data_IF_611366508185
#
_entry.id   IF_611366508185
#
_cell.length_a   1.000
_cell.length_b   1.000
_cell.length_c   1.000
_cell.angle_alpha   90.00
_cell.angle_beta   90.00
_cell.angle_gamma   90.00
#
_symmetry.space_group_name_H-M   'P 1'
#
loop_
_entity.id
_entity.type
_entity.pdbx_description
1 polymer ?
#
# COMPACT_ATOMS: atom_id res chain seq x y z
N UNK A 1 -10.09 -0.19 22.45
CA UNK A 1 -9.25 -1.40 22.10
C UNK A 1 -9.53 -1.37 20.69
N UNK A 2 -8.33 -1.94 20.23
CA UNK A 2 -7.88 -2.42 18.48
C UNK A 2 -8.57 -3.78 17.96
N UNK A 3 -8.83 -3.82 17.32
CA UNK A 3 -9.69 -5.22 16.75
C UNK A 3 -8.94 -5.43 15.71
N UNK A 4 -7.75 -4.98 15.49
CA UNK A 4 -6.37 -5.56 15.00
C UNK A 4 -5.31 -4.99 15.40
N UNK A 5 -4.45 -5.73 16.43
CA UNK A 5 -2.74 -5.67 16.86
C UNK A 5 -2.39 -4.58 16.01
N UNK A 6 -1.77 -3.67 16.42
CA UNK A 6 -0.34 -3.22 15.47
C UNK A 6 0.36 -3.80 15.87
N UNK A 7 1.60 -3.97 15.02
CA UNK A 7 2.54 -4.77 14.88
C UNK A 7 3.92 -3.87 15.80
N UNK A 8 3.82 -4.62 16.97
CA UNK A 8 4.82 -3.98 18.14
C UNK A 8 5.78 -3.29 17.30
N UNK A 9 6.39 -1.89 17.65
CA UNK A 9 7.35 -0.91 17.07
C UNK A 9 8.12 -0.57 18.48
N UNK A 10 9.45 -0.94 18.40
CA UNK A 10 10.37 0.11 19.38
C UNK A 10 11.33 0.89 18.50
N UNK A 11 11.43 1.74 19.69
CA UNK A 11 12.49 2.52 18.41
C UNK A 11 13.22 2.71 19.49
N UNK A 12 14.94 1.82 18.99
CA UNK A 12 15.64 2.25 19.67
C UNK A 12 16.66 2.81 20.22
N UNK A 13 16.54 4.19 20.61
CA UNK A 13 17.15 5.38 21.29
C UNK A 13 16.39 5.30 22.04
N UNK A 14 15.93 4.37 23.35
CA UNK A 14 14.99 4.05 24.25
C UNK A 14 16.33 2.76 24.46
N UNK A 15 17.04 2.57 25.63
CA UNK A 15 17.74 1.93 26.12
C UNK A 15 17.40 -0.02 26.28
N UNK A 16 16.17 0.25 27.15
CA UNK A 16 15.27 -0.63 27.49
C UNK A 16 15.01 -1.61 26.25
N UNK A 17 14.58 -0.53 25.20
CA UNK A 17 14.13 -1.26 23.53
C UNK A 17 14.90 -1.54 22.90
N UNK A 18 15.96 -0.95 23.06
CA UNK A 18 17.82 -1.18 22.47
C UNK A 18 18.30 -2.55 22.91
N UNK A 19 17.51 -2.87 24.15
CA UNK A 19 18.38 -4.19 24.61
C UNK A 19 17.21 -5.32 24.51
N UNK A 20 16.51 -4.54 24.57
CA UNK A 20 14.99 -6.48 23.80
C UNK A 20 15.96 -6.60 22.28
N UNK A 21 15.56 -5.52 21.54
CA UNK A 21 16.14 -5.76 19.38
C UNK A 21 17.39 -6.54 20.05
N UNK A 22 18.45 -6.13 20.44
CA UNK A 22 19.50 -6.60 20.69
C UNK A 22 19.52 -7.99 20.98
N UNK A 23 18.53 -8.72 22.12
CA UNK A 23 18.67 -9.72 22.67
C UNK A 23 17.85 -11.06 21.42
N UNK A 24 17.12 -10.30 20.79
CA UNK A 24 16.21 -11.44 19.51
C UNK A 24 16.52 -10.85 18.20
N UNK A 25 17.65 -10.18 17.85
CA UNK A 25 17.86 -9.72 16.16
C UNK A 25 16.75 -9.97 15.38
N UNK A 26 16.97 -11.74 15.18
CA UNK A 26 16.31 -11.71 14.74
C UNK A 26 14.84 -12.36 14.21
N UNK A 27 14.03 -11.77 15.32
CA UNK A 27 12.63 -11.63 15.02
C UNK A 27 12.23 -10.10 15.35
N UNK A 28 13.02 -9.20 14.36
CA UNK A 28 12.86 -7.75 13.87
C UNK A 28 13.48 -7.65 12.66
N UNK A 29 12.93 -6.73 11.91
CA UNK A 29 12.77 -5.88 11.16
C UNK A 29 13.42 -4.77 11.62
N UNK A 30 14.95 -4.25 11.20
CA UNK A 30 15.36 -3.00 11.30
C UNK A 30 15.06 -1.56 10.02
N UNK A 31 14.94 -0.53 10.78
CA UNK A 31 14.73 0.72 9.25
C UNK A 31 15.50 1.36 10.11
N UNK A 32 16.32 2.04 9.35
CA UNK A 32 17.28 3.43 9.45
C UNK A 32 16.63 4.59 9.06
N UNK A 33 16.25 4.96 9.87
CA UNK A 33 15.17 6.63 9.62
C UNK A 33 16.06 7.39 8.81
N UNK A 34 17.37 7.55 8.80
CA UNK A 34 18.46 7.87 7.74
C UNK A 34 18.27 7.73 6.62
N UNK A 35 18.17 6.35 6.27
CA UNK A 35 17.92 6.10 4.81
C UNK A 35 16.18 5.65 4.36
N UNK A 36 15.73 6.76 3.93
CA UNK A 36 14.34 5.91 3.55
C UNK A 36 14.15 4.68 2.83
N UNK A 37 13.42 3.80 2.77
CA UNK A 37 13.29 2.63 2.30
C UNK A 37 14.24 1.36 2.91
N UNK A 38 15.50 1.45 3.31
CA UNK A 38 16.20 0.61 3.70
C UNK A 38 15.76 -0.05 4.57
N UNK A 39 15.39 -1.52 4.77
CA UNK A 39 15.46 -2.29 5.73
C UNK A 39 16.40 -3.53 5.96
N UNK A 40 16.47 -3.94 7.34
CA UNK A 40 17.46 -4.79 7.83
C UNK A 40 16.79 -5.98 8.50
N UNK A 41 17.51 -7.07 7.67
CA UNK A 41 16.79 -8.50 8.52
C UNK A 41 18.14 -9.39 8.74
N UNK A 42 17.98 -9.36 10.46
CA UNK A 42 19.51 -10.03 10.91
C UNK A 42 19.62 -11.66 10.13
N UNK A 43 18.50 -12.42 10.22
CA UNK A 43 18.30 -13.64 9.67
C UNK A 43 18.78 -13.68 7.89
N UNK A 44 18.64 -12.47 7.09
CA UNK A 44 18.97 -12.61 5.71
C UNK A 44 20.13 -12.07 5.53
N UNK A 45 21.26 -11.25 6.26
CA UNK A 45 22.43 -11.07 6.44
C UNK A 45 23.99 -11.73 5.97
N UNK A 46 24.72 -11.40 5.97
CA UNK A 46 25.93 -12.09 6.24
C UNK A 46 26.53 -11.54 7.45
N UNK A 47 27.45 -11.85 7.99
CA UNK A 47 28.07 -11.81 9.29
C UNK A 47 28.93 -10.27 8.83
N UNK A 48 29.67 -9.81 8.13
CA UNK A 48 29.96 -9.20 8.17
C UNK A 48 28.86 -7.78 8.10
N UNK A 49 27.96 -7.74 6.92
CA UNK A 49 26.79 -7.06 6.87
C UNK A 49 26.16 -6.82 8.41
N UNK A 50 26.26 -7.78 9.07
CA UNK A 50 25.49 -8.04 10.64
C UNK A 50 26.31 -7.41 11.60
N UNK A 51 27.43 -7.46 10.79
CA UNK A 51 28.29 -6.63 12.51
C UNK A 51 28.40 -5.26 12.34
N UNK A 52 28.48 -5.14 10.76
CA UNK A 52 28.51 -3.94 10.87
C UNK A 52 27.18 -2.93 11.45
N UNK A 53 26.04 -3.52 11.12
CA UNK A 53 24.93 -3.45 11.71
C UNK A 53 24.51 -2.79 13.30
N UNK A 54 25.37 -3.97 13.92
CA UNK A 54 25.64 -3.83 15.00
C UNK A 54 26.11 -3.10 15.67
N UNK A 55 27.50 -2.59 15.21
CA UNK A 55 27.71 -1.22 15.74
C UNK A 55 27.44 -0.14 14.81
N UNK A 56 26.59 0.34 13.93
CA UNK A 56 25.70 1.31 13.94
C UNK A 56 24.49 1.67 14.76
N UNK A 57 23.56 0.39 15.14
CA UNK A 57 22.80 0.86 15.98
C UNK A 57 23.84 1.01 17.78
N UNK A 58 24.61 0.72 18.06
CA UNK A 58 25.49 1.02 19.22
C UNK A 58 25.67 2.09 18.80
N UNK A 59 26.34 2.69 17.67
CA UNK A 59 26.99 4.11 17.63
C UNK A 59 25.87 5.37 17.56
N UNK A 60 24.79 4.54 16.95
CA UNK A 60 23.47 5.81 16.77
C UNK A 60 22.03 5.19 16.84
N UNK A 61 21.69 4.57 18.03
CA UNK A 61 20.82 3.97 18.38
C UNK A 61 19.25 4.31 17.77
N UNK A 62 18.95 6.23 17.93
CA UNK A 62 17.99 6.56 17.71
C UNK A 62 18.13 7.22 16.52
N UNK A 63 18.58 6.45 15.41
CA UNK A 63 18.52 6.75 14.02
C UNK A 63 17.69 4.91 13.60
N UNK A 64 17.93 3.92 14.47
CA UNK A 64 17.04 2.92 14.35
C UNK A 64 15.07 2.87 15.13
N UNK A 65 14.47 2.02 14.35
CA UNK A 65 12.98 1.60 14.67
C UNK A 65 13.60 -0.05 14.53
N UNK A 66 12.60 -0.55 15.16
CA UNK A 66 12.64 -2.13 15.34
C UNK A 66 11.09 -2.52 15.05
N UNK A 67 10.81 -3.00 14.54
CA UNK A 67 9.29 -3.72 14.21
C UNK A 67 9.12 -5.21 13.89
N UNK A 68 8.73 -6.15 15.01
CA UNK A 68 8.27 -7.14 15.01
C UNK A 68 8.22 -8.20 13.77
N UNK A 69 9.00 -8.64 13.44
CA UNK A 69 8.68 -9.63 12.55
C UNK A 69 7.40 -10.71 12.75
N UNK A 70 6.95 -10.81 11.25
CA UNK A 70 5.66 -11.29 11.09
C UNK A 70 5.38 -11.81 10.00
N UNK A 71 5.64 -13.17 9.56
CA UNK A 71 5.44 -14.07 8.96
C UNK A 71 4.71 -13.92 7.84
N UNK A 72 4.39 -13.18 6.73
CA UNK A 72 2.64 -13.23 5.75
C UNK A 72 2.40 -14.00 5.89
N UNK A 73 0.70 -14.06 5.40
CA UNK A 73 -0.10 -15.21 5.33
C UNK A 73 0.31 -15.26 3.78
N UNK A 74 -0.18 -16.48 3.60
CA UNK A 74 0.05 -17.53 2.49
C UNK A 74 -1.58 -17.68 1.54
N UNK A 75 -1.14 -17.46 0.33
CA UNK A 75 -2.67 -18.06 -0.22
C UNK A 75 -1.79 -18.21 -1.54
N UNK A 76 -3.30 -19.11 -2.25
CA UNK A 76 -2.78 -19.65 -3.67
C UNK A 76 -2.43 -18.59 -4.74
N UNK A 77 -1.01 -18.91 -5.59
CA UNK A 77 -1.12 -17.56 -6.88
C UNK A 77 -1.17 -18.19 -7.94
N UNK A 78 -1.10 -17.49 -8.83
CA UNK A 78 -0.99 -18.66 -10.42
C UNK A 78 0.52 -18.50 -10.78
N UNK A 79 0.97 -19.23 -11.13
CA UNK A 79 2.00 -18.81 -12.00
C UNK A 79 2.34 -19.00 -13.45
N UNK A 80 2.58 -18.06 -13.64
CA UNK A 80 2.09 -18.06 -15.90
C UNK A 80 3.21 -18.70 -15.94
N UNK A 81 4.50 -18.97 -15.70
CA UNK A 81 5.68 -20.04 -16.60
C UNK A 81 5.22 -21.05 -16.03
N UNK A 82 5.11 -21.94 -14.84
CA UNK A 82 4.69 -23.00 -14.54
C UNK A 82 3.37 -23.62 -14.42
N UNK A 83 2.57 -22.47 -14.75
CA UNK A 83 1.12 -22.35 -15.41
C UNK A 83 0.60 -23.52 -14.33
N UNK A 84 0.56 -22.91 -12.46
CA UNK A 84 0.39 -24.51 -11.63
C UNK A 84 -0.15 -22.73 -10.29
N UNK A 85 -0.76 -23.45 -9.45
CA UNK A 85 -0.80 -22.61 -8.51
C UNK A 85 0.20 -23.10 -7.18
N UNK A 86 1.21 -22.01 -6.72
CA UNK A 86 2.07 -22.26 -5.54
C UNK A 86 1.60 -21.23 -4.51
N UNK A 87 2.01 -21.78 -3.50
CA UNK A 87 2.35 -21.05 -2.33
C UNK A 87 2.69 -19.54 -2.15
N UNK A 88 1.86 -18.50 -1.95
CA UNK A 88 2.41 -16.92 -2.14
C UNK A 88 2.30 -16.29 -0.94
N UNK A 89 3.55 -15.14 -0.76
CA UNK A 89 2.78 -14.53 -0.16
C UNK A 89 1.98 -13.37 -0.03
N UNK A 90 0.85 -13.11 0.92
CA UNK A 90 -0.11 -12.61 0.64
C UNK A 90 -0.39 -11.40 1.93
N UNK A 91 -0.50 -10.09 1.36
CA UNK A 91 -0.89 -9.20 2.15
C UNK A 91 -1.82 -8.48 1.51
N UNK A 92 -2.68 -8.29 2.94
CA UNK A 92 -4.17 -7.91 2.39
C UNK A 92 -4.42 -5.82 2.73
N UNK A 93 -5.01 -5.00 2.25
CA UNK A 93 -4.85 -3.68 2.31
C UNK A 93 -6.56 -3.55 1.71
N UNK A 94 -6.97 -2.83 3.18
CA UNK A 94 -8.18 -2.73 3.37
C UNK A 94 -7.76 -1.11 3.45
N UNK A 95 -9.13 -0.36 2.93
CA UNK A 95 -9.26 0.90 3.36
C UNK A 95 -10.77 1.65 4.24
N UNK A 96 -10.37 2.65 5.20
CA UNK A 96 -10.99 3.07 6.20
C UNK A 96 -11.40 4.68 5.63
N UNK A 97 -12.47 5.32 6.10
CA UNK A 97 -13.19 6.47 5.50
C UNK A 97 -13.55 6.57 6.74
N UNK A 98 -13.24 8.28 6.72
CA UNK A 98 -13.77 8.82 8.52
C UNK A 98 -15.91 8.98 8.06
N UNK A 99 -16.10 9.04 8.68
CA UNK A 99 -18.28 9.01 8.48
C UNK A 99 -17.85 10.42 7.71
N UNK A 100 -18.96 11.36 7.18
CA UNK A 100 -19.22 12.60 6.36
C UNK A 100 -19.56 13.54 7.50
N UNK A 101 -20.49 12.76 8.93
CA UNK A 101 -20.77 13.99 9.85
C UNK A 101 -19.81 14.16 10.93
N UNK A 102 -18.55 13.21 10.71
CA UNK A 102 -17.34 13.32 11.77
C UNK A 102 -16.55 14.02 11.41
N UNK A 103 -16.68 14.37 10.33
CA UNK A 103 -15.22 15.48 9.38
C UNK A 103 -14.87 16.19 10.73
N UNK A 104 -15.94 16.87 10.98
CA UNK A 104 -15.58 18.07 11.69
C UNK A 104 -15.25 17.99 13.48
N UNK A 105 -16.00 16.87 13.80
CA UNK A 105 -15.28 15.92 15.63
C UNK A 105 -13.65 16.30 15.27
N UNK A 106 -13.48 16.38 16.57
CA UNK A 106 -11.99 15.76 17.03
C UNK A 106 -11.66 13.89 16.56
N UNK A 107 -10.49 13.90 16.48
CA UNK A 107 -10.04 12.72 15.50
C UNK A 107 -10.14 11.57 16.50
N UNK A 108 -10.13 11.69 17.81
CA UNK A 108 -10.50 10.83 19.15
C UNK A 108 -11.83 10.33 18.68
N UNK A 109 -12.98 11.14 18.62
CA UNK A 109 -14.89 11.21 18.58
C UNK A 109 -15.46 10.88 17.43
N UNK A 110 -14.34 10.51 16.04
CA UNK A 110 -14.42 9.87 14.80
C UNK A 110 -14.45 8.69 14.56
N UNK A 111 -15.78 8.19 13.70
CA UNK A 111 -16.42 6.93 13.52
C UNK A 111 -15.57 7.11 12.03
N UNK A 112 -14.81 5.88 11.69
CA UNK A 112 -14.37 4.91 11.00
C UNK A 112 -15.32 4.27 10.03
N UNK A 113 -15.72 3.90 9.05
CA UNK A 113 -15.90 3.05 8.12
C UNK A 113 -15.28 2.35 7.03
N UNK A 114 -15.27 0.27 7.82
CA UNK A 114 -14.36 0.18 6.59
C UNK A 114 -15.41 -0.38 4.91
N UNK A 115 -14.49 0.03 4.11
CA UNK A 115 -14.44 0.08 2.48
C UNK A 115 -15.04 -1.56 2.62
N UNK A 116 -15.98 -2.31 2.11
CA UNK A 116 -16.66 -3.47 1.68
C UNK A 116 -16.06 -4.02 0.55
N UNK A 117 -14.82 -4.52 0.98
CA UNK A 117 -13.66 -4.62 -0.31
C UNK A 117 -12.27 -4.25 0.01
N UNK A 118 -11.34 -4.84 -0.35
CA UNK A 118 -9.72 -4.73 -0.80
C UNK A 118 -9.00 -5.14 -1.59
N UNK A 119 -7.99 -5.23 -1.43
CA UNK A 119 -6.72 -5.80 -2.51
C UNK A 119 -5.66 -6.04 -1.59
N UNK A 120 -5.52 -7.62 -2.11
CA UNK A 120 -4.54 -8.22 -1.70
C UNK A 120 -3.21 -8.84 -2.85
N UNK A 121 -2.10 -8.30 -2.16
CA UNK A 121 -0.73 -8.38 -3.00
C UNK A 121 -0.34 -9.79 -2.74
N UNK A 122 0.33 -10.28 -3.68
CA UNK A 122 0.79 -10.92 -4.13
C UNK A 122 1.68 -11.20 -4.39
N UNK A 123 3.04 -12.64 -3.52
CA UNK A 123 4.39 -13.11 -4.58
C UNK A 123 4.95 -13.45 -3.99
N UNK A 124 6.47 -13.82 -4.04
CA UNK A 124 6.92 -14.74 -3.56
C UNK A 124 7.36 -14.98 -2.28
N UNK A 125 7.50 -15.90 -1.84
CA UNK A 125 7.66 -16.18 -0.66
C UNK A 125 8.83 -14.99 0.61
N UNK A 126 8.76 -13.73 1.18
CA UNK A 126 9.90 -13.46 1.70
C UNK A 126 10.55 -12.14 0.47
N UNK A 127 10.36 -11.77 -0.62
CA UNK A 127 9.81 -10.68 -1.06
C UNK A 127 9.53 -9.32 -0.45
N UNK A 128 10.13 -8.78 -0.82
CA UNK A 128 9.42 -7.29 0.21
C UNK A 128 7.84 -6.60 -0.15
N UNK A 129 6.83 -6.32 0.13
CA UNK A 129 5.51 -6.60 -0.16
C UNK A 129 5.66 -5.59 -1.35
N UNK A 130 6.81 -4.75 -1.51
CA UNK A 130 6.03 -3.52 -2.61
C UNK A 130 6.67 -3.83 -3.69
N UNK A 131 7.27 -5.44 -3.93
CA UNK A 131 7.89 -5.28 -4.84
C UNK A 131 6.81 -6.50 -5.45
N UNK A 132 5.82 -7.02 -5.01
CA UNK A 132 5.04 -7.84 -5.79
C UNK A 132 4.23 -7.37 -6.90
N UNK A 133 4.01 -7.72 -7.95
CA UNK A 133 3.29 -7.55 -9.30
C UNK A 133 1.92 -8.04 -9.07
N UNK A 134 1.31 -8.68 -8.72
CA UNK A 134 0.14 -9.60 -8.96
C UNK A 134 -0.62 -8.92 -7.43
N UNK A 135 -2.11 -8.63 -8.16
CA UNK A 135 -2.71 -7.96 -7.01
C UNK A 135 -3.91 -8.98 -7.28
N UNK A 136 -4.32 -9.43 -6.11
CA UNK A 136 -6.29 -9.76 -5.89
C UNK A 136 -6.89 -8.77 -5.37
N UNK A 137 -8.39 -9.46 -5.89
CA UNK A 137 -9.38 -9.02 -5.26
C UNK A 137 -9.93 -9.51 -3.74
N UNK A 138 -10.42 -8.95 -2.97
CA UNK A 138 -10.38 -9.18 -1.52
C UNK A 138 -12.38 -9.65 -1.50
N UNK A 139 -12.91 -10.15 -1.71
CA UNK A 139 -14.28 -10.57 -1.45
C UNK A 139 -14.61 -10.42 0.12
N UNK A 140 -15.45 -9.37 0.53
CA UNK A 140 -15.78 -10.06 1.81
C UNK A 140 -17.24 -10.67 1.46
N UNK A 141 -17.28 -11.77 2.43
CA UNK A 141 -18.63 -12.27 2.38
C UNK A 141 -19.47 -11.90 3.60
N UNK A 142 -20.98 -12.23 3.63
CA UNK A 142 -21.43 -11.76 4.67
C UNK A 142 -23.36 -12.97 4.69
N UNK A 143 -23.43 -13.21 5.64
CA UNK A 143 -24.20 -14.71 5.98
C UNK A 143 -25.95 -13.41 5.40
N UNK A 144 -25.23 -12.40 5.42
CA UNK A 144 -26.92 -11.25 5.00
C UNK A 144 -26.32 -10.45 4.28
N UNK A 145 -27.30 -10.21 3.23
CA UNK A 145 -26.79 -8.98 2.34
C UNK A 145 -26.62 -7.43 2.93
N UNK A 146 -25.61 -7.26 2.45
CA UNK A 146 -25.04 -5.66 3.69
C UNK A 146 -26.09 -4.74 2.63
N UNK A 147 -26.57 -3.43 2.97
CA UNK A 147 -26.75 -2.25 2.35
C UNK A 147 -25.66 -1.66 1.72
N UNK A 148 -25.92 -1.97 0.62
CA UNK A 148 -24.98 -0.82 -0.27
C UNK A 148 -24.52 0.18 -0.20
N UNK A 149 -23.61 0.94 0.57
CA UNK A 149 -23.07 2.12 0.92
C UNK A 149 -22.45 2.66 -0.18
N UNK A 150 -22.64 3.88 -0.70
CA UNK A 150 -22.05 4.40 -1.66
C UNK A 150 -21.39 6.03 -0.94
N UNK A 151 -20.49 6.28 -0.50
CA UNK A 151 -19.07 7.48 -0.56
C UNK A 151 -19.75 8.24 -1.84
N UNK A 152 -20.37 7.99 -2.85
CA UNK A 152 -20.04 8.52 -4.50
C UNK A 152 -21.42 9.09 -4.31
N UNK A 153 -21.52 10.74 -4.26
CA UNK A 153 -22.75 11.27 -4.35
C UNK A 153 -23.68 10.65 -4.91
N UNK A 154 -25.10 10.46 -4.20
CA UNK A 154 -25.88 9.78 -4.87
C UNK A 154 -26.06 10.11 -5.99
N UNK A 155 -26.51 9.60 -7.10
CA UNK A 155 -26.70 10.24 -8.49
C UNK A 155 -28.10 10.97 -8.50
N UNK A 156 -28.34 12.50 -8.32
CA UNK A 156 -29.80 12.79 -8.22
C UNK A 156 -30.56 12.79 -9.49
N UNK A 157 -31.58 10.93 -9.09
CA UNK A 157 -31.76 11.39 -10.71
C UNK A 157 -31.21 10.47 -12.04
N UNK A 158 -31.64 10.15 -12.94
CA UNK A 158 -31.24 10.06 -14.32
C UNK A 158 -30.44 11.27 -14.57
N UNK A 159 -28.83 10.82 -15.22
CA UNK A 159 -28.15 12.34 -15.73
C UNK A 159 -28.80 12.18 -16.72
N UNK A 160 -29.79 13.60 -16.44
CA UNK A 160 -30.00 14.65 -17.69
C UNK A 160 -29.02 14.88 -17.99
N UNK A 161 -27.79 14.53 -19.60
CA UNK A 161 -27.06 15.29 -20.15
C UNK A 161 -27.28 16.62 -20.37
N UNK A 162 -26.81 17.96 -20.03
CA UNK A 162 -27.19 19.45 -20.05
C UNK A 162 -25.64 19.59 -20.83
N UNK A 163 -26.29 20.63 -21.71
CA UNK A 163 -24.89 21.41 -22.47
C UNK A 163 -24.37 22.86 -21.72
N UNK A 164 -24.98 22.89 -20.19
CA UNK A 164 -24.54 24.21 -20.00
C UNK A 164 -23.33 24.02 -18.73
N UNK A 165 -22.91 22.51 -18.55
CA UNK A 165 -21.46 22.49 -18.10
C UNK A 165 -21.59 22.54 -16.36
N UNK A 166 -22.80 22.73 -15.89
CA UNK A 166 -22.73 23.17 -14.42
C UNK A 166 -22.74 21.96 -13.85
N UNK A 167 -22.21 20.68 -13.88
CA UNK A 167 -22.43 19.62 -12.86
C UNK A 167 -20.93 19.32 -13.53
N UNK A 168 -20.61 19.56 -14.27
CA UNK A 168 -19.16 19.00 -14.28
C UNK A 168 -18.14 19.85 -13.23
N UNK A 169 -17.29 19.36 -12.44
CA UNK A 169 -16.71 20.11 -11.90
C UNK A 169 -15.39 20.43 -12.32
N UNK A 170 -14.53 21.87 -12.51
CA UNK A 170 -13.83 22.15 -13.12
C UNK A 170 -12.04 21.55 -13.18
N UNK A 171 -11.87 20.35 -12.24
CA UNK A 171 -10.97 19.72 -12.16
C UNK A 171 -11.24 18.78 -13.36
N UNK A 172 -12.41 17.99 -13.09
CA UNK A 172 -13.07 17.00 -14.29
C UNK A 172 -12.86 17.36 -15.74
N UNK A 173 -13.13 18.89 -15.85
CA UNK A 173 -13.22 19.45 -16.96
C UNK A 173 -12.00 20.11 -17.69
N UNK A 174 -10.73 20.22 -16.44
CA UNK A 174 -9.24 20.31 -16.99
C UNK A 174 -8.99 18.95 -17.19
N UNK A 175 -8.63 18.12 -16.50
CA UNK A 175 -8.12 16.36 -16.69
C UNK A 175 -9.09 16.29 -18.30
N UNK A 176 -9.91 16.51 -18.87
CA UNK A 176 -10.78 15.94 -19.51
C UNK A 176 -10.09 16.67 -20.86
N UNK A 177 -9.68 18.02 -20.41
CA UNK A 177 -9.27 18.87 -21.66
C UNK A 177 -7.50 18.99 -21.90
N UNK A 178 -6.82 18.41 -20.76
CA UNK A 178 -5.82 18.06 -20.62
C UNK A 178 -5.74 16.38 -21.72
N UNK A 179 -6.38 15.34 -21.26
CA UNK A 179 -6.67 14.26 -21.69
C UNK A 179 -6.59 14.33 -23.13
N UNK A 180 -7.66 15.29 -23.96
CA UNK A 180 -7.58 15.59 -25.19
C UNK A 180 -6.27 15.68 -25.98
N UNK A 181 -5.83 16.90 -25.57
CA UNK A 181 -4.68 17.77 -25.96
C UNK A 181 -3.42 16.32 -25.99
N UNK A 182 -2.88 15.71 -25.15
CA UNK A 182 -2.32 15.00 -25.02
C UNK A 182 -1.97 13.70 -25.91
N UNK A 183 -3.65 13.33 -25.92
CA UNK A 183 -4.11 12.12 -26.98
C UNK A 183 -3.52 12.71 -28.41
N UNK A 184 -4.08 14.04 -28.70
CA UNK A 184 -3.58 14.84 -30.54
C UNK A 184 -2.60 14.79 -30.39
N UNK A 185 -1.21 15.46 -29.28
CA UNK A 185 -0.06 15.17 -29.42
C UNK A 185 0.62 13.56 -29.77
N UNK A 186 0.29 12.65 -28.91
CA UNK A 186 0.35 11.36 -28.89
C UNK A 186 0.08 10.89 -30.94
N UNK A 187 -0.95 11.17 -30.78
CA UNK A 187 -1.13 10.70 -32.90
C UNK A 187 -0.14 11.28 -33.23
N UNK A 188 0.04 12.69 -33.11
CA UNK A 188 0.95 13.75 -34.18
C UNK A 188 2.24 13.05 -34.53
N UNK A 189 2.27 12.95 -33.06
CA UNK A 189 3.97 12.36 -32.81
C UNK A 189 4.36 10.48 -33.14
N UNK A 190 3.30 9.66 -32.77
CA UNK A 190 2.97 8.63 -33.62
C UNK A 190 2.74 8.42 -34.70
N UNK A 191 2.34 8.81 -35.84
CA UNK A 191 2.50 9.31 -37.20
C UNK A 191 3.71 9.79 -38.25
N UNK A 192 4.33 10.55 -37.62
CA UNK A 192 5.76 11.40 -37.31
C UNK A 192 6.89 10.37 -37.28
N UNK A 193 7.14 9.37 -36.42
CA UNK A 193 7.76 8.06 -36.09
C UNK A 193 7.65 7.46 -36.93
N UNK A 194 6.06 6.82 -36.94
CA UNK A 194 6.06 6.11 -38.35
C UNK A 194 6.87 6.77 -39.95
N UNK A 195 6.51 8.17 -40.16
CA UNK A 195 6.81 8.55 -41.49
C UNK A 195 8.49 8.06 -41.26
N UNK A 196 9.43 8.38 -39.98
CA UNK A 196 10.44 8.27 -40.10
C UNK A 196 11.09 7.19 -40.26
N UNK A 197 10.11 6.06 -39.69
CA UNK A 197 10.81 4.61 -39.67
C UNK A 197 10.44 3.73 -41.24
N UNK A 198 10.00 4.34 -41.75
CA UNK A 198 9.12 3.78 -43.43
C UNK A 198 9.79 4.34 -44.42
N UNK A 199 10.97 5.14 -44.25
CA UNK A 199 11.93 5.84 -45.09
C UNK A 199 13.23 5.08 -44.98
#
# INVERSE_FOLDING_TARGET
>A
ELLLPCRETLWCGDPAALAQVRAELDGWVLRDISKPGRLYRADQMGLEALRDLRISMERHPYLFTAQRHIAPAVAPGFNPQTKTFERQSATLRFFSLVEPDDLTKPVNERNYRVMPGGLAWVGEPGAPLMKSRLVKDVWVTAPVPQPHISLLRQALGPIVVTRDGKDLPCRVAESLFWMGRYGERLDIRGRLLREALTR
#
